data_IF_404544978721
#
_entry.id   IF_404544978721
#
_cell.length_a   1.000
_cell.length_b   1.000
_cell.length_c   1.000
_cell.angle_alpha   90.00
_cell.angle_beta   90.00
_cell.angle_gamma   90.00
#
_symmetry.space_group_name_H-M   'P 1'
#
loop_
_entity.id
_entity.type
_entity.pdbx_description
1 polymer ?
#
# COMPACT_ATOMS: atom_id res chain seq x y z
N UNK A 1 -21.50 34.25 -8.77
CA UNK A 1 -21.01 32.39 -8.27
C UNK A 1 -22.61 32.18 -7.58
N UNK A 2 -22.43 30.93 -8.44
CA UNK A 2 -24.08 29.98 -7.86
C UNK A 2 -23.30 29.30 -6.90
N UNK A 3 -24.16 29.51 -5.70
CA UNK A 3 -24.19 28.97 -4.26
C UNK A 3 -23.76 27.60 -4.78
N UNK A 4 -22.70 26.68 -3.81
CA UNK A 4 -22.67 25.11 -4.36
C UNK A 4 -23.92 24.76 -3.56
N UNK A 5 -24.44 23.71 -4.12
CA UNK A 5 -25.59 22.83 -3.73
C UNK A 5 -25.47 22.46 -1.92
N UNK A 6 -26.74 22.50 -1.58
CA UNK A 6 -27.01 21.80 -0.50
C UNK A 6 -26.19 20.32 -0.33
N UNK A 7 -25.84 20.28 0.87
CA UNK A 7 -24.71 18.88 0.98
C UNK A 7 -25.73 17.82 0.59
N UNK A 8 -26.97 17.69 1.23
CA UNK A 8 -28.22 16.47 1.31
C UNK A 8 -28.34 16.76 -0.33
N UNK A 9 -28.57 17.21 -1.23
CA UNK A 9 -28.83 17.52 -2.46
C UNK A 9 -27.44 16.90 -3.40
N UNK A 10 -26.68 16.31 -3.28
CA UNK A 10 -25.30 15.95 -3.52
C UNK A 10 -25.36 14.85 -3.27
N UNK A 11 -25.67 14.50 -1.60
CA UNK A 11 -25.76 12.38 -1.55
C UNK A 11 -26.92 12.12 -2.37
N UNK A 12 -28.39 13.22 -2.32
CA UNK A 12 -29.56 12.34 -2.92
C UNK A 12 -29.14 12.51 -4.06
N UNK A 13 -27.98 13.04 -5.47
CA UNK A 13 -28.04 12.83 -6.92
C UNK A 13 -26.52 11.58 -6.67
N UNK A 14 -26.12 11.31 -5.63
CA UNK A 14 -24.84 10.61 -5.21
C UNK A 14 -25.22 8.86 -5.12
N UNK A 15 -26.48 8.76 -4.42
CA UNK A 15 -27.60 7.61 -4.01
C UNK A 15 -28.12 7.40 -5.57
N UNK A 16 -28.61 7.95 -6.18
CA UNK A 16 -29.02 8.11 -7.83
C UNK A 16 -28.13 7.42 -8.73
N UNK A 17 -27.24 7.97 -8.39
CA UNK A 17 -26.16 7.03 -9.70
C UNK A 17 -25.77 5.70 -9.18
N UNK A 18 -25.68 4.59 -10.33
CA UNK A 18 -25.32 3.75 -10.46
C UNK A 18 -23.93 3.44 -10.53
N UNK A 19 -23.47 2.64 -9.49
CA UNK A 19 -22.22 2.61 -8.49
C UNK A 19 -22.09 0.85 -9.03
N UNK A 20 -20.48 0.50 -8.99
CA UNK A 20 -19.82 -0.43 -8.78
C UNK A 20 -19.07 -0.69 -7.75
N UNK A 21 -19.37 -2.01 -7.14
CA UNK A 21 -18.18 -2.19 -5.68
C UNK A 21 -17.08 -2.80 -6.67
N UNK A 22 -15.75 -2.15 -6.25
CA UNK A 22 -14.68 -2.93 -6.76
C UNK A 22 -13.57 -2.79 -5.57
N UNK A 23 -12.24 -3.43 -5.65
CA UNK A 23 -11.09 -3.24 -4.82
C UNK A 23 -9.87 -2.75 -5.73
N UNK A 24 -9.38 -1.67 -5.41
CA UNK A 24 -8.17 -1.11 -5.65
C UNK A 24 -6.95 -1.66 -5.09
N UNK A 25 -6.21 -2.76 -6.37
CA UNK A 25 -5.40 -3.66 -5.93
C UNK A 25 -3.72 -2.75 -6.40
N UNK A 26 -2.42 -3.21 -5.96
CA UNK A 26 -1.51 -2.59 -6.01
C UNK A 26 -0.86 -2.32 -7.47
N UNK A 27 -1.60 -3.01 -8.35
CA UNK A 27 -1.44 -2.67 -10.26
C UNK A 27 -2.03 -1.51 -10.07
N UNK A 28 -3.33 -0.95 -9.48
CA UNK A 28 -4.25 0.02 -10.08
C UNK A 28 -3.17 1.67 -9.52
N UNK A 29 -2.37 1.51 -8.55
CA UNK A 29 -1.62 2.75 -8.53
C UNK A 29 -0.40 3.31 -9.12
N UNK A 30 0.08 3.80 -9.67
CA UNK A 30 1.26 4.18 -9.42
C UNK A 30 1.89 4.45 -7.69
N UNK A 31 3.10 4.05 -8.27
CA UNK A 31 3.70 2.90 -7.32
C UNK A 31 5.14 4.35 -7.31
N UNK A 32 5.58 4.56 -6.13
CA UNK A 32 6.84 5.06 -5.73
C UNK A 32 7.64 4.26 -4.53
N UNK A 33 9.01 4.12 -4.52
CA UNK A 33 9.95 3.67 -2.98
C UNK A 33 9.19 5.07 -2.16
N UNK A 34 9.59 4.71 -0.68
CA UNK A 34 9.59 5.19 0.04
C UNK A 34 11.34 5.90 0.50
N UNK A 35 11.23 7.03 1.34
CA UNK A 35 12.25 7.53 2.25
C UNK A 35 12.31 6.63 3.52
N UNK A 36 13.31 6.07 4.12
CA UNK A 36 13.01 5.06 5.12
C UNK A 36 13.13 6.42 6.47
N UNK A 37 12.45 6.47 7.05
CA UNK A 37 12.59 7.26 8.96
C UNK A 37 11.70 8.33 8.34
N UNK A 38 10.76 8.48 6.83
CA UNK A 38 10.43 9.77 6.61
C UNK A 38 8.91 9.17 6.15
N UNK A 39 7.76 10.04 6.37
CA UNK A 39 6.33 9.68 6.05
C UNK A 39 6.26 10.14 4.25
N UNK A 40 6.25 8.76 3.46
CA UNK A 40 6.61 8.98 2.02
C UNK A 40 5.50 8.45 1.23
N UNK A 41 4.94 8.86 0.35
CA UNK A 41 4.14 8.65 -0.54
C UNK A 41 4.57 7.38 -1.07
N UNK A 42 3.83 6.24 -1.11
CA UNK A 42 4.37 5.16 -2.08
C UNK A 42 3.42 4.41 -2.81
N UNK A 43 2.31 4.38 -2.79
CA UNK A 43 0.41 4.42 -3.97
C UNK A 43 0.22 5.80 -3.96
N UNK A 44 0.14 5.82 -5.77
CA UNK A 44 -1.32 6.88 -5.69
C UNK A 44 -2.33 6.39 -7.02
N UNK A 45 -3.55 6.69 -6.88
CA UNK A 45 -4.28 5.99 -7.42
C UNK A 45 -5.29 7.95 -7.69
N UNK A 46 -5.17 8.58 -9.17
CA UNK A 46 -6.02 9.26 -9.40
C UNK A 46 -7.09 8.76 -10.11
N UNK A 47 -8.35 9.16 -9.35
CA UNK A 47 -9.79 8.91 -9.40
C UNK A 47 -10.52 9.45 -10.75
N UNK A 48 -10.75 8.71 -11.69
CA UNK A 48 -11.23 9.12 -13.22
C UNK A 48 -12.73 9.59 -12.73
N UNK A 49 -13.51 8.81 -11.37
CA UNK A 49 -15.00 9.37 -11.55
C UNK A 49 -14.91 8.94 -9.88
N UNK A 50 -16.29 9.85 -9.11
CA UNK A 50 -15.82 10.10 -7.99
C UNK A 50 -16.02 8.47 -7.42
N UNK A 51 -15.56 7.80 -6.28
CA UNK A 51 -15.27 7.00 -5.73
C UNK A 51 -15.65 7.42 -4.24
N UNK A 52 -15.88 6.23 -3.29
CA UNK A 52 -16.38 6.33 -2.14
C UNK A 52 -15.52 5.02 -1.62
N UNK A 53 -14.22 5.00 -0.80
CA UNK A 53 -13.79 4.46 0.35
C UNK A 53 -14.61 3.57 0.65
N UNK A 54 -14.80 1.68 1.26
CA UNK A 54 -16.22 1.10 1.95
C UNK A 54 -15.52 1.48 3.25
N UNK A 55 -16.81 1.91 4.29
CA UNK A 55 -16.24 1.60 5.49
C UNK A 55 -16.93 0.16 5.69
N UNK A 56 -16.25 -0.74 7.02
CA UNK A 56 -16.62 -2.08 7.47
C UNK A 56 -16.22 -3.49 6.63
N UNK A 57 -15.97 -3.02 5.46
CA UNK A 57 -15.06 -4.36 4.45
C UNK A 57 -13.66 -3.78 4.61
N UNK A 58 -13.08 -5.01 4.87
CA UNK A 58 -11.75 -5.81 4.74
C UNK A 58 -11.16 -4.72 3.91
N UNK A 59 -9.66 -4.31 4.80
CA UNK A 59 -8.75 -3.88 3.65
C UNK A 59 -7.38 -4.29 3.62
N UNK A 60 -6.84 -4.82 3.06
CA UNK A 60 -5.11 -4.99 2.71
C UNK A 60 -4.11 -4.15 2.56
N UNK A 61 -3.51 -3.75 3.65
CA UNK A 61 -2.01 -3.05 3.82
C UNK A 61 -1.23 -3.53 3.86
N UNK A 62 -0.31 -4.83 3.47
CA UNK A 62 0.68 -5.44 4.01
C UNK A 62 1.97 -4.81 2.87
N UNK A 63 3.14 -3.87 3.06
CA UNK A 63 4.09 -3.30 2.90
C UNK A 63 5.11 -4.57 3.21
N UNK A 64 6.18 -4.66 1.94
CA UNK A 64 7.07 -5.73 2.61
C UNK A 64 8.72 -4.97 2.42
N UNK A 65 9.26 -5.30 3.19
CA UNK A 65 10.78 -4.79 3.25
C UNK A 65 11.46 -5.01 1.91
N UNK A 66 12.59 -4.09 1.29
CA UNK A 66 13.41 -4.18 0.42
C UNK A 66 14.90 -3.83 0.56
N UNK A 67 15.35 -5.35 0.23
CA UNK A 67 16.94 -5.22 1.09
C UNK A 67 18.00 -5.88 -0.08
N UNK A 68 18.75 -4.96 -0.57
CA UNK A 68 19.88 -5.39 -1.73
C UNK A 68 21.10 -5.91 -0.99
N UNK A 69 21.37 -7.61 -1.06
CA UNK A 69 23.14 -7.62 -0.82
C UNK A 69 23.51 -8.54 -1.87
N UNK A 70 24.78 -8.96 -1.50
CA UNK A 70 26.01 -9.24 -2.94
C UNK A 70 26.21 -10.56 -2.82
N UNK A 71 26.28 -12.14 -3.13
CA UNK A 71 27.23 -12.69 -3.33
C UNK A 71 28.44 -12.50 -3.30
N UNK A 72 29.72 -13.75 -2.78
CA UNK A 72 30.84 -13.43 -2.62
C UNK A 72 31.07 -14.13 -4.12
N UNK A 73 30.52 -14.75 -4.49
CA UNK A 73 30.93 -15.61 -6.37
C UNK A 73 31.40 -16.78 -6.07
N UNK A 74 31.93 -17.47 -5.05
CA UNK A 74 31.96 -18.78 -4.92
C UNK A 74 31.33 -19.68 -5.34
N UNK A 75 30.52 -19.72 -5.54
CA UNK A 75 29.73 -21.03 -6.02
C UNK A 75 29.08 -21.97 -4.56
N UNK A 76 29.17 -21.09 -3.25
CA UNK A 76 29.17 -22.25 -2.27
C UNK A 76 27.91 -20.83 -1.33
N UNK A 77 27.46 -21.74 -0.93
CA UNK A 77 26.71 -21.78 0.59
C UNK A 77 27.08 -20.62 1.33
N UNK A 78 25.85 -19.20 1.05
CA UNK A 78 26.10 -18.31 2.02
C UNK A 78 25.17 -18.03 2.71
N UNK A 79 25.23 -17.44 3.85
CA UNK A 79 24.25 -16.81 4.77
C UNK A 79 24.23 -15.15 4.82
N UNK A 80 23.69 -14.94 4.73
CA UNK A 80 22.75 -13.30 4.44
C UNK A 80 22.05 -13.13 5.88
N UNK A 81 22.65 -11.84 6.54
CA UNK A 81 21.22 -11.32 7.90
C UNK A 81 20.66 -10.31 7.37
N UNK A 82 19.11 -10.15 7.52
CA UNK A 82 18.58 -9.03 6.78
C UNK A 82 18.91 -7.97 8.10
N UNK A 83 18.49 -6.92 7.99
CA UNK A 83 18.73 -5.61 8.85
C UNK A 83 17.35 -5.15 9.77
N UNK A 84 16.34 -5.95 8.91
CA UNK A 84 15.47 -5.65 9.98
C UNK A 84 14.22 -7.23 10.03
N UNK A 85 13.53 -7.29 11.17
CA UNK A 85 13.14 -8.51 11.18
C UNK A 85 12.42 -9.14 10.70
N UNK A 86 12.78 -10.71 10.44
CA UNK A 86 11.39 -11.47 9.41
C UNK A 86 10.73 -12.08 9.84
N UNK A 87 9.02 -11.98 9.59
CA UNK A 87 7.82 -12.61 10.03
C UNK A 87 7.33 -13.59 9.18
N UNK A 88 6.81 -14.70 9.86
CA UNK A 88 6.06 -15.54 9.39
C UNK A 88 4.57 -14.61 9.31
N UNK A 89 4.20 -14.42 8.08
CA UNK A 89 2.94 -13.10 8.12
C UNK A 89 1.77 -13.95 7.32
N UNK A 90 0.90 -14.49 8.36
CA UNK A 90 -0.03 -15.68 7.83
C UNK A 90 -0.99 -14.91 6.75
N UNK A 91 -1.30 -13.62 6.77
CA UNK A 91 -2.20 -12.99 5.79
C UNK A 91 -1.61 -12.51 4.23
N UNK A 92 0.12 -12.89 4.66
CA UNK A 92 1.24 -12.51 3.56
C UNK A 92 1.07 -13.92 2.51
N UNK A 93 1.02 -14.27 1.29
CA UNK A 93 1.04 -15.21 0.81
C UNK A 93 2.53 -16.09 0.63
N UNK A 94 3.45 -15.73 0.24
CA UNK A 94 5.13 -15.79 0.59
C UNK A 94 5.35 -14.22 1.50
N UNK A 95 5.45 -14.49 2.40
CA UNK A 95 6.33 -13.54 3.15
C UNK A 95 7.74 -13.51 3.04
N UNK A 96 8.57 -14.05 2.28
CA UNK A 96 9.96 -13.95 1.81
C UNK A 96 9.75 -14.23 0.43
N UNK A 97 10.56 -13.29 -0.27
CA UNK A 97 10.94 -13.41 -1.54
C UNK A 97 11.59 -13.37 -1.84
N UNK A 98 12.52 -13.27 -2.57
CA UNK A 98 14.50 -13.67 -3.34
C UNK A 98 14.62 -13.52 -4.85
N UNK A 99 15.02 -12.66 -5.64
CA UNK A 99 15.29 -12.46 -6.42
C UNK A 99 17.09 -12.39 -7.20
N UNK A 100 17.80 -12.88 -7.78
CA UNK A 100 18.86 -13.06 -8.12
C UNK A 100 19.06 -12.16 -9.88
N UNK A 101 19.85 -10.76 -9.39
CA UNK A 101 19.15 -9.80 -10.87
C UNK A 101 17.49 -10.09 -10.65
N UNK A 102 17.03 -9.94 -12.53
CA UNK A 102 15.75 -9.91 -12.32
C UNK A 102 15.03 -11.07 -12.35
N UNK A 103 15.94 -12.12 -11.91
CA UNK A 103 14.95 -13.69 -11.97
C UNK A 103 14.79 -14.15 -10.67
N UNK A 104 13.34 -14.56 -10.54
CA UNK A 104 13.11 -15.27 -8.83
C UNK A 104 14.22 -16.12 -8.46
N UNK A 105 14.52 -16.69 -7.36
CA UNK A 105 15.41 -17.43 -7.25
C UNK A 105 15.03 -17.57 -5.46
N UNK A 106 15.04 -19.04 -5.12
CA UNK A 106 15.07 -19.94 -3.95
C UNK A 106 15.90 -19.32 -3.30
N UNK A 107 15.60 -19.06 -1.95
CA UNK A 107 16.38 -19.68 -1.01
C UNK A 107 16.83 -21.02 -0.55
N UNK A 108 17.93 -21.02 -0.28
CA UNK A 108 18.31 -22.47 0.55
C UNK A 108 17.89 -22.95 1.67
N UNK A 109 17.68 -22.14 2.82
CA UNK A 109 17.01 -22.02 3.71
C UNK A 109 16.65 -20.60 4.35
N UNK A 110 14.97 -20.36 4.81
CA UNK A 110 14.97 -18.90 6.02
C UNK A 110 14.77 -18.89 7.07
N UNK A 111 15.64 -18.55 7.89
CA UNK A 111 15.81 -18.63 9.33
C UNK A 111 15.18 -17.62 9.74
N UNK A 112 13.34 -17.33 10.69
CA UNK A 112 12.79 -16.32 10.87
C UNK A 112 13.16 -16.72 12.42
N UNK A 113 14.30 -17.12 13.13
CA UNK A 113 14.48 -16.40 14.43
C UNK A 113 15.54 -15.93 15.00
N UNK A 114 16.73 -15.80 13.66
CA UNK A 114 17.57 -15.36 13.45
C UNK A 114 17.63 -13.93 12.15
N UNK A 115 16.69 -13.80 11.79
CA UNK A 115 16.29 -12.77 10.77
C UNK A 115 17.62 -13.17 9.17
N UNK A 116 17.73 -14.26 8.82
CA UNK A 116 18.20 -14.52 7.89
C UNK A 116 17.74 -15.51 7.13
N UNK A 117 18.73 -15.48 5.82
CA UNK A 117 18.76 -16.54 4.85
C UNK A 117 19.88 -17.25 4.53
N UNK A 118 19.77 -18.15 4.13
CA UNK A 118 20.74 -18.93 3.09
C UNK A 118 20.95 -19.16 1.41
N UNK A 119 21.58 -19.16 0.85
CA UNK A 119 21.91 -18.87 -0.89
C UNK A 119 22.89 -19.24 -1.88
N UNK A 120 22.92 -20.10 -2.54
CA UNK A 120 24.19 -20.78 -2.96
C UNK A 120 24.07 -20.58 -4.88
N UNK A 121 25.17 -19.43 -4.89
CA UNK A 121 25.57 -18.60 -5.83
C UNK A 121 26.06 -19.86 -7.24
N UNK A 122 26.26 -19.53 -8.40
CA UNK A 122 26.50 -19.57 -9.44
C UNK A 122 28.09 -19.72 -10.25
N UNK A 123 28.56 -19.21 -8.87
CA UNK A 123 30.48 -19.34 -9.16
C UNK A 123 30.62 -17.92 -9.68
N UNK A 124 29.34 -16.88 -9.60
CA UNK A 124 29.58 -15.67 -9.99
C UNK A 124 29.25 -14.75 -8.91
N UNK A 125 29.76 -13.27 -9.05
CA UNK A 125 29.05 -12.35 -7.98
C UNK A 125 27.25 -12.22 -8.68
N UNK A 126 26.67 -12.12 -7.76
CA UNK A 126 25.32 -11.42 -8.17
C UNK A 126 24.42 -10.55 -7.15
N UNK A 127 24.05 -10.28 -7.61
CA UNK A 127 22.91 -8.94 -6.92
C UNK A 127 21.55 -9.53 -6.49
N UNK A 128 21.44 -10.19 -5.26
CA UNK A 128 20.07 -10.79 -4.75
C UNK A 128 19.32 -8.97 -3.87
N UNK A 129 18.38 -9.52 -3.93
CA UNK A 129 16.86 -8.64 -3.96
C UNK A 129 15.81 -9.32 -2.97
N UNK A 130 16.18 -8.95 -1.61
CA UNK A 130 14.96 -9.50 -0.70
C UNK A 130 13.91 -9.03 -0.36
N UNK A 131 13.11 -9.48 -0.68
CA UNK A 131 11.50 -8.76 -0.81
C UNK A 131 10.99 -9.66 0.84
N UNK A 132 10.71 -8.80 1.96
CA UNK A 132 10.15 -9.80 3.02
C UNK A 132 9.10 -8.67 4.26
N UNK A 133 8.73 -9.67 4.46
CA UNK A 133 7.58 -9.21 5.91
C UNK A 133 8.16 -9.08 7.26
N UNK A 134 8.07 -7.30 7.45
CA UNK A 134 8.39 -7.31 8.68
C UNK A 134 7.22 -6.76 9.68
N UNK A 135 7.71 -7.22 11.23
CA UNK A 135 6.87 -6.40 12.39
C UNK A 135 7.31 -5.15 12.59
N UNK A 136 8.75 -4.93 11.90
CA UNK A 136 9.12 -3.66 12.41
C UNK A 136 7.84 -2.60 12.28
N UNK A 137 7.86 -1.49 13.20
CA UNK A 137 6.86 -0.17 13.48
C UNK A 137 7.10 0.40 12.15
N UNK A 138 5.63 0.95 11.49
CA UNK A 138 5.57 1.57 10.38
C UNK A 138 4.34 2.35 10.32
N UNK A 139 4.28 3.54 10.26
CA UNK A 139 3.09 4.07 10.35
C UNK A 139 2.44 4.57 8.93
N UNK A 140 1.45 4.14 8.24
CA UNK A 140 0.65 3.61 7.71
C UNK A 140 -0.21 5.05 7.62
N UNK A 141 -0.43 6.20 6.23
CA UNK A 141 -1.71 6.82 5.96
C UNK A 141 -2.66 6.68 5.08
N UNK A 142 -3.34 6.90 5.12
CA UNK A 142 -4.51 6.57 3.68
C UNK A 142 -5.17 7.72 3.55
N UNK A 143 -4.85 8.64 2.53
CA UNK A 143 -5.04 10.20 2.37
C UNK A 143 -5.87 10.31 0.94
N UNK A 144 -7.13 11.29 1.26
CA UNK A 144 -7.70 11.69 0.21
C UNK A 144 -6.90 13.19 0.16
N UNK A 145 -6.29 13.55 -1.13
CA UNK A 145 -5.90 14.53 -1.48
C UNK A 145 -6.18 15.15 -2.97
N UNK A 146 -6.56 16.94 -2.63
CA UNK A 146 -7.01 17.61 -4.05
C UNK A 146 -5.99 17.60 -5.18
N UNK A 147 -6.15 18.18 -6.23
CA UNK A 147 -4.92 18.48 -7.37
C UNK A 147 -4.13 19.85 -6.53
N UNK A 148 -4.56 20.49 -5.68
CA UNK A 148 -3.76 22.11 -5.70
C UNK A 148 -3.53 22.50 -3.96
N UNK A 149 -4.10 21.60 -2.67
CA UNK A 149 -3.61 21.74 -1.60
C UNK A 149 -4.30 21.07 -0.45
N UNK A 150 -5.36 20.61 -0.69
CA UNK A 150 -6.08 20.05 0.05
C UNK A 150 -5.92 18.91 0.23
N UNK A 151 -5.57 18.19 1.71
CA UNK A 151 -5.73 16.84 2.07
C UNK A 151 -6.20 16.28 3.27
N UNK A 152 -6.80 15.01 3.16
CA UNK A 152 -7.68 14.78 4.39
C UNK A 152 -6.98 13.02 4.92
N UNK A 153 -7.04 13.09 5.98
CA UNK A 153 -6.48 11.69 6.06
C UNK A 153 -7.96 10.48 6.35
N UNK A 154 -8.02 9.66 5.61
CA UNK A 154 -9.12 8.78 5.73
C UNK A 154 -9.46 7.54 6.72
N UNK A 155 -7.45 7.53 7.20
CA UNK A 155 -7.26 6.10 7.69
C UNK A 155 -5.79 6.18 8.40
N UNK A 156 -5.24 5.63 9.50
CA UNK A 156 -4.32 6.14 9.99
C UNK A 156 -3.78 4.69 11.08
N UNK A 157 -2.59 3.81 10.53
CA UNK A 157 -2.76 2.71 11.54
C UNK A 157 -1.09 2.48 11.66
N UNK A 158 -0.60 1.29 12.20
CA UNK A 158 0.49 1.10 12.05
C UNK A 158 0.83 -0.76 11.49
N UNK A 159 1.95 -0.62 10.63
CA UNK A 159 1.65 -1.91 9.45
C UNK A 159 1.82 -3.35 10.08
N UNK A 160 3.33 -2.74 10.91
CA UNK A 160 3.80 -3.76 11.72
C UNK A 160 2.62 -4.48 12.73
N UNK A 161 2.09 -4.23 13.07
CA UNK A 161 0.79 -4.63 13.36
C UNK A 161 -0.19 -5.25 13.07
N UNK A 162 -0.63 -4.77 11.49
CA UNK A 162 -1.19 -5.06 10.23
C UNK A 162 -0.42 -6.43 9.79
N UNK A 163 0.44 -6.39 10.10
CA UNK A 163 1.36 -8.26 9.48
C UNK A 163 1.22 -9.22 10.66
N UNK A 164 0.77 -8.70 11.74
CA UNK A 164 1.43 -9.79 13.00
C UNK A 164 -0.16 -10.34 13.41
N UNK A 165 -1.45 -9.88 12.66
CA UNK A 165 -2.70 -9.77 12.79
C UNK A 165 -3.72 -10.66 11.63
N UNK A 166 -3.99 -12.08 12.23
CA UNK A 166 -4.54 -12.77 11.55
C UNK A 166 -6.15 -12.23 10.99
N UNK A 167 -5.69 -11.93 9.87
CA UNK A 167 -7.14 -10.92 8.81
C UNK A 167 -8.08 -12.01 8.67
N UNK A 168 -7.84 -13.64 8.44
CA UNK A 168 -8.99 -14.03 8.14
C UNK A 168 -10.34 -14.03 9.03
N UNK A 169 -9.43 -13.48 10.79
CA UNK A 169 -9.77 -13.85 12.42
C UNK A 169 -10.89 -12.55 12.18
N UNK A 170 -10.03 -11.38 12.16
CA UNK A 170 -10.30 -10.09 12.65
C UNK A 170 -9.48 -9.26 11.66
N UNK A 171 -10.17 -9.33 10.58
CA UNK A 171 -10.22 -8.41 9.18
C UNK A 171 -9.90 -6.75 9.93
N UNK A 172 -9.19 -6.04 9.07
CA UNK A 172 -9.14 -4.75 9.26
C UNK A 172 -10.61 -3.52 8.25
N UNK A 173 -10.37 -3.08 8.89
CA UNK A 173 -11.92 -2.17 8.09
C UNK A 173 -11.43 -0.79 8.40
N UNK A 174 -11.84 0.00 7.21
CA UNK A 174 -11.97 1.63 7.29
C UNK A 174 -12.89 1.91 8.44
N UNK A 175 -12.69 3.01 9.26
CA UNK A 175 -13.73 3.39 10.19
C UNK A 175 -13.64 5.00 10.51
N UNK A 176 -15.13 5.36 9.57
CA UNK A 176 -15.06 6.55 10.06
C UNK A 176 -16.83 6.93 10.54
N UNK A 177 -17.20 7.95 10.97
CA UNK A 177 -18.50 8.27 11.59
C UNK A 177 -19.14 9.12 10.35
N UNK A 178 -18.19 9.82 9.73
CA UNK A 178 -19.23 10.73 8.53
C UNK A 178 -18.82 10.27 7.41
N UNK A 179 -19.67 10.00 6.51
CA UNK A 179 -19.62 9.48 5.14
C UNK A 179 -19.10 10.22 3.93
N UNK A 180 -18.67 11.93 4.63
CA UNK A 180 -17.55 12.42 3.61
C UNK A 180 -16.08 12.40 3.39
N UNK A 181 -15.82 11.58 4.64
CA UNK A 181 -14.68 11.25 5.17
C UNK A 181 -14.01 10.13 4.06
N UNK A 182 -14.43 9.22 3.52
CA UNK A 182 -14.59 7.89 2.32
C UNK A 182 -14.81 8.57 0.82
N UNK A 183 -15.23 9.84 0.88
CA UNK A 183 -15.44 10.42 -0.62
C UNK A 183 -14.67 10.97 -1.37
N UNK A 184 -14.50 10.88 -2.13
CA UNK A 184 -13.22 10.94 -2.95
C UNK A 184 -13.75 11.45 -4.52
N UNK A 185 -13.68 13.03 -4.81
CA UNK A 185 -14.42 13.30 -6.02
C UNK A 185 -13.50 13.31 -7.15
N UNK A 186 -13.80 13.51 -8.38
CA UNK A 186 -12.92 13.07 -9.86
C UNK A 186 -12.08 13.92 -9.59
N UNK A 187 -11.03 13.71 -10.12
CA UNK A 187 -9.59 14.40 -10.80
C UNK A 187 -8.58 14.61 -9.40
N UNK A 188 -9.67 14.28 -8.06
CA UNK A 188 -8.45 14.01 -6.89
C UNK A 188 -7.80 12.23 -7.19
N UNK A 189 -6.67 12.75 -5.84
CA UNK A 189 -6.34 11.39 -5.23
C UNK A 189 -6.58 10.57 -4.33
N UNK A 190 -6.30 8.99 -4.42
CA UNK A 190 -6.38 8.64 -3.10
C UNK A 190 -5.05 8.11 -3.08
N UNK A 191 -4.19 8.19 -1.87
CA UNK A 191 -2.76 8.36 -1.64
C UNK A 191 -2.54 7.62 -0.32
N UNK A 192 -1.66 6.76 -0.39
CA UNK A 192 -0.80 6.13 0.58
C UNK A 192 0.08 6.04 0.98
N UNK A 193 0.67 6.63 2.23
CA UNK A 193 1.98 7.03 2.95
C UNK A 193 2.48 5.83 3.70
N UNK A 194 3.26 6.07 3.76
CA UNK A 194 4.27 4.89 5.31
C UNK A 194 5.68 5.72 5.57
N UNK A 195 5.49 5.99 6.81
CA UNK A 195 6.77 6.16 7.47
C UNK A 195 7.49 5.20 8.10
N UNK A 196 8.54 4.38 7.64
CA UNK A 196 9.19 3.19 8.05
C UNK A 196 10.42 3.13 8.29
N UNK A 197 11.10 2.55 8.93
CA UNK A 197 12.72 2.81 9.28
C UNK A 197 13.58 1.66 8.05
N UNK A 198 12.55 0.84 7.43
CA UNK A 198 13.40 0.42 5.59
C UNK A 198 12.59 1.13 5.03
N UNK A 199 13.21 0.69 3.82
CA UNK A 199 12.64 0.93 1.89
C UNK A 199 11.89 -0.25 1.95
N UNK A 200 10.40 0.33 1.49
CA UNK A 200 9.64 -0.38 0.80
C UNK A 200 9.71 0.33 -0.82
N UNK A 201 10.23 -1.21 -1.54
CA UNK A 201 10.14 -0.87 -3.06
C UNK A 201 9.24 -1.87 -3.70
N UNK A 202 8.55 -1.10 -4.93
CA UNK A 202 7.69 -2.22 -6.15
C UNK A 202 8.36 -2.78 -7.14
N UNK A 203 9.69 -2.54 -7.35
CA UNK A 203 10.33 -3.02 -8.59
C UNK A 203 11.75 -1.85 -8.28
N UNK A 204 12.69 -2.61 -8.61
CA UNK A 204 14.35 -2.32 -8.67
C UNK A 204 14.37 -1.39 -10.46
N UNK A 205 14.95 -0.50 -10.81
CA UNK A 205 15.07 0.28 -11.45
C UNK A 205 16.25 0.01 -12.03
N UNK A 206 17.23 -0.77 -11.16
CA UNK A 206 18.91 -1.14 -12.31
C UNK A 206 18.31 -2.82 -12.23
N UNK A 207 17.46 -3.55 -11.94
CA UNK A 207 16.93 -4.76 -11.99
C UNK A 207 15.53 -4.65 -12.60
N UNK A 208 15.09 -4.65 -13.76
CA UNK A 208 13.92 -4.61 -13.82
C UNK A 208 12.94 -5.83 -14.07
N UNK A 209 12.40 -6.50 -13.44
CA UNK A 209 11.54 -7.56 -12.71
C UNK A 209 11.80 -8.10 -11.81
N UNK A 210 12.46 -7.62 -10.46
CA UNK A 210 13.03 -8.08 -9.41
C UNK A 210 11.36 -7.28 -8.39
N UNK A 211 10.71 -7.53 -8.62
CA UNK A 211 9.35 -6.76 -8.19
C UNK A 211 8.68 -7.37 -6.56
N UNK A 212 8.10 -6.48 -6.12
CA UNK A 212 7.58 -6.77 -4.82
C UNK A 212 6.39 -7.54 -5.18
N UNK A 213 5.98 -8.88 -5.54
CA UNK A 213 4.93 -9.77 -5.74
C UNK A 213 4.06 -9.61 -4.35
N UNK A 214 4.48 -10.37 -3.43
CA UNK A 214 4.53 -10.47 -2.35
C UNK A 214 3.64 -9.49 -1.55
N UNK A 215 3.76 -8.26 -2.07
CA UNK A 215 3.29 -6.90 -0.87
C UNK A 215 2.18 -6.90 -1.61
N UNK A 216 1.00 -6.61 -0.40
CA UNK A 216 -0.51 -6.94 -0.56
C UNK A 216 -1.16 -5.79 -0.48
N UNK A 217 -1.97 -4.70 -1.26
CA UNK A 217 -2.70 -3.65 -0.81
C UNK A 217 -4.00 -4.05 -1.92
N UNK A 218 -4.70 -3.69 -0.87
CA UNK A 218 -6.40 -3.87 -1.74
C UNK A 218 -7.44 -2.99 -0.66
N UNK A 219 -7.84 -2.11 -1.54
CA UNK A 219 -8.68 -0.83 -1.06
C UNK A 219 -10.46 -1.25 -1.45
N UNK A 220 -11.16 -1.73 -0.62
CA UNK A 220 -12.16 -1.80 -1.15
C UNK A 220 -13.09 -0.37 -1.50
N UNK A 221 -13.74 -0.11 -2.53
CA UNK A 221 -14.28 1.29 -3.44
C UNK A 221 -15.49 1.15 -4.03
N UNK A 222 -16.26 1.64 -3.76
CA UNK A 222 -17.91 1.86 -4.71
C UNK A 222 -17.68 3.14 -5.40
N UNK A 223 -17.35 2.87 -7.22
CA UNK A 223 -16.87 3.35 -7.71
C UNK A 223 -18.47 4.10 -8.56
N UNK A 224 -18.66 5.46 -8.96
CA UNK A 224 -19.66 6.33 -9.47
C UNK A 224 -19.63 5.92 -10.98
N UNK A 225 -20.89 5.72 -11.56
CA UNK A 225 -20.61 5.17 -13.06
C UNK A 225 -20.89 6.94 -13.83
N UNK A 226 -21.00 7.65 -13.03
CA UNK A 226 -21.36 9.15 -13.76
C UNK A 226 -20.60 9.94 -12.75
N UNK A 227 -20.30 11.56 -13.32
CA UNK A 227 -20.30 12.64 -12.59
C UNK A 227 -21.20 12.87 -11.82
N UNK A 228 -21.25 13.27 -10.03
CA UNK A 228 -21.83 14.37 -9.22
C UNK A 228 -21.42 15.68 -9.44
N UNK A 229 -22.13 16.25 -9.71
CA UNK A 229 -22.05 17.86 -9.53
C UNK A 229 -22.11 18.46 -8.51
N UNK A 230 -21.24 19.17 -7.72
CA UNK A 230 -20.82 19.67 -6.78
C UNK A 230 -20.65 18.88 -5.32
N UNK A 231 -20.45 17.42 -5.41
CA UNK A 231 -19.06 16.30 -4.50
C UNK A 231 -18.02 17.61 -4.57
N UNK A 232 -17.30 17.50 -4.90
CA UNK A 232 -16.26 18.67 -5.29
C UNK A 232 -16.54 19.41 -4.13
N UNK A 233 -17.25 20.53 -4.10
CA UNK A 233 -17.42 21.49 -3.01
C UNK A 233 -17.66 21.12 -1.60
N UNK A 234 -18.64 20.10 -1.50
CA UNK A 234 -18.50 19.49 -0.50
C UNK A 234 -17.78 18.81 0.58
N UNK A 235 -16.65 18.16 -0.29
CA UNK A 235 -15.66 17.64 -0.02
C UNK A 235 -14.64 18.80 0.70
N UNK A 236 -14.38 19.56 -0.16
CA UNK A 236 -13.51 20.95 0.08
C UNK A 236 -14.18 21.58 1.43
N UNK A 237 -15.38 21.76 1.65
CA UNK A 237 -16.18 22.52 2.79
C UNK A 237 -15.80 21.66 3.93
N UNK A 238 -15.84 20.21 3.99
CA UNK A 238 -15.47 19.33 4.91
C UNK A 238 -14.28 19.14 5.32
N UNK A 239 -13.00 19.22 4.57
CA UNK A 239 -11.66 19.34 4.70
C UNK A 239 -11.32 20.85 5.23
N UNK A 240 -11.83 21.93 4.95
CA UNK A 240 -11.77 23.21 5.33
C UNK A 240 -12.61 23.38 6.69
N UNK A 241 -13.39 23.05 6.89
CA UNK A 241 -14.27 22.84 8.48
C UNK A 241 -14.24 22.64 9.76
N UNK A 242 -13.01 20.85 9.35
CA UNK A 242 -12.39 20.09 10.35
C UNK A 242 -11.31 21.02 10.74
#
# INVERSE_FOLDING_TARGET
MSAAPPEEEVFARLDRVESANKRLEVSDFDQQANTPGELSKVLSYKAERPLFVRPGVGVDLHFVVHEELTTDGSGTQQTFNLLNNLIDSAPVGDDFLLYSGASEASADSVDYDNDSFTYTDGGSIETLHAYYVSDAQAKVEVRKSAPKRYFDIIDERDAGMANLRDQNRDPITFSYEDPVTGLIPKDWSLEIYIDAPYIVQWDDEDDPGAEAVNALVSIPIRRSRENVMGLEDVVINHIGGS
#
